data_IF_487455379593
#
_entry.id   IF_487455379593
#
_cell.length_a   1.000
_cell.length_b   1.000
_cell.length_c   1.000
_cell.angle_alpha   90.00
_cell.angle_beta   90.00
_cell.angle_gamma   90.00
#
_symmetry.space_group_name_H-M   'P 1'
#
loop_
_entity.id
_entity.type
_entity.pdbx_description
1 polymer ?
#
# COMPACT_ATOMS: atom_id res chain seq x y z
N UNK A 1 38.80 0.26 46.06
CA UNK A 1 39.62 0.05 44.36
C UNK A 1 39.09 0.10 43.64
N UNK A 2 39.10 1.02 42.47
CA UNK A 2 39.85 1.55 41.68
C UNK A 2 38.95 1.15 40.23
N UNK A 3 38.78 2.05 39.34
CA UNK A 3 38.00 2.06 38.26
C UNK A 3 39.40 1.50 37.15
N UNK A 4 39.27 0.97 36.07
CA UNK A 4 39.33 1.21 34.89
C UNK A 4 39.00 0.76 33.60
N UNK A 5 38.13 1.64 32.62
CA UNK A 5 37.95 1.53 31.62
C UNK A 5 39.12 1.39 30.75
N UNK A 6 39.62 0.53 29.36
CA UNK A 6 40.51 1.06 28.67
C UNK A 6 40.10 1.56 27.16
N UNK A 7 40.15 2.34 26.70
CA UNK A 7 40.78 3.03 25.63
C UNK A 7 40.05 3.17 24.44
N UNK A 8 39.16 4.05 24.40
CA UNK A 8 38.94 4.58 22.88
C UNK A 8 40.18 5.01 22.23
N UNK A 9 40.05 4.12 20.95
CA UNK A 9 41.54 4.19 19.68
C UNK A 9 40.90 5.53 18.60
N UNK A 10 41.30 6.33 19.14
CA UNK A 10 41.42 7.75 18.06
C UNK A 10 42.85 7.15 17.06
N UNK A 11 41.92 7.12 15.63
CA UNK A 11 42.62 7.09 14.66
C UNK A 11 42.77 8.25 13.65
N UNK A 12 43.01 9.49 14.32
CA UNK A 12 42.89 10.79 12.87
C UNK A 12 44.35 10.12 11.93
N UNK A 13 43.51 10.43 10.39
CA UNK A 13 44.04 10.57 9.31
C UNK A 13 43.44 10.62 8.25
N UNK A 14 43.00 11.92 7.37
CA UNK A 14 44.15 13.09 7.21
C UNK A 14 43.47 13.51 6.05
N UNK A 15 43.08 14.61 6.07
CA UNK A 15 42.21 15.72 4.95
C UNK A 15 43.80 16.78 3.94
N UNK A 16 44.06 15.80 3.13
CA UNK A 16 44.66 16.10 1.31
C UNK A 16 43.14 16.82 0.48
N UNK A 17 43.06 17.95 0.21
CA UNK A 17 43.90 18.94 0.05
C UNK A 17 44.24 18.83 -1.36
N UNK A 18 43.39 19.51 -2.63
CA UNK A 18 43.76 19.15 -4.01
C UNK A 18 42.73 20.79 -4.48
N UNK A 19 43.33 21.51 -4.62
CA UNK A 19 42.80 22.71 -5.73
C UNK A 19 43.48 22.79 -6.64
N UNK A 20 43.29 22.86 -7.71
CA UNK A 20 43.30 22.61 -8.65
C UNK A 20 42.46 24.08 -9.79
N UNK A 21 42.82 25.13 -9.48
CA UNK A 21 42.50 26.23 -10.21
C UNK A 21 42.80 26.36 -11.68
N UNK A 22 42.51 26.01 -13.07
CA UNK A 22 43.59 26.60 -14.21
C UNK A 22 42.30 27.71 -14.97
N UNK A 23 42.82 28.63 -15.00
CA UNK A 23 41.67 29.66 -16.01
C UNK A 23 41.91 29.85 -17.32
N UNK A 24 40.65 30.22 -17.58
CA UNK A 24 40.53 30.97 -19.12
C UNK A 24 41.04 30.65 -20.28
N UNK A 25 40.48 30.19 -21.07
CA UNK A 25 40.26 30.34 -22.63
C UNK A 25 38.96 29.94 -23.22
N UNK A 26 38.23 31.30 -23.61
CA UNK A 26 37.21 31.11 -24.12
C UNK A 26 37.09 30.47 -25.63
N UNK A 27 36.05 29.42 -25.60
CA UNK A 27 35.43 28.91 -27.00
C UNK A 27 34.44 28.79 -26.49
N UNK A 28 33.68 29.66 -27.70
CA UNK A 28 32.20 29.59 -28.22
C UNK A 28 31.87 28.53 -28.28
N UNK A 29 31.31 27.60 -28.21
CA UNK A 29 31.14 26.37 -28.60
C UNK A 29 29.69 26.84 -29.32
N UNK A 30 29.29 27.40 -30.13
CA UNK A 30 27.75 27.74 -31.11
C UNK A 30 27.70 25.71 -31.32
N UNK A 31 25.86 26.08 -31.02
CA UNK A 31 24.97 25.20 -31.03
C UNK A 31 25.12 24.00 -32.28
N UNK A 32 25.36 22.89 -31.77
CA UNK A 32 25.41 21.81 -32.87
C UNK A 32 23.74 21.87 -33.33
N UNK A 33 23.57 22.93 -34.20
CA UNK A 33 22.41 23.24 -35.00
C UNK A 33 21.93 21.33 -35.62
N UNK A 34 21.01 20.47 -34.90
CA UNK A 34 20.54 19.43 -35.60
C UNK A 34 19.36 20.35 -36.07
N UNK A 35 19.71 20.19 -37.37
CA UNK A 35 18.48 20.59 -38.71
C UNK A 35 17.82 19.40 -38.89
N UNK A 36 16.85 19.52 -38.26
CA UNK A 36 15.62 19.11 -38.56
C UNK A 36 14.41 20.09 -39.46
N UNK A 37 14.29 19.36 -40.58
CA UNK A 37 13.77 20.51 -41.55
C UNK A 37 12.52 20.99 -41.01
N UNK A 38 11.58 21.85 -41.28
CA UNK A 38 10.46 22.44 -40.64
C UNK A 38 9.29 21.66 -41.72
N UNK A 39 9.11 20.50 -41.37
CA UNK A 39 7.74 20.48 -42.17
C UNK A 39 6.71 20.99 -41.64
N UNK A 40 5.80 21.88 -41.98
CA UNK A 40 4.83 22.63 -41.21
C UNK A 40 3.80 21.78 -41.34
N UNK A 41 3.43 21.56 -40.09
CA UNK A 41 2.40 21.31 -39.20
C UNK A 41 1.84 21.57 -38.00
N UNK A 42 1.10 22.68 -37.76
CA UNK A 42 0.69 23.46 -36.41
C UNK A 42 0.30 22.28 -35.71
N UNK A 43 1.04 22.80 -34.52
CA UNK A 43 0.49 22.82 -32.77
C UNK A 43 1.54 22.20 -31.78
N UNK A 44 2.18 23.39 -31.42
CA UNK A 44 2.85 23.73 -30.31
C UNK A 44 2.15 22.90 -28.92
N UNK A 45 1.87 22.08 -28.72
CA UNK A 45 2.15 21.34 -27.48
C UNK A 45 3.42 21.28 -26.89
N UNK A 46 3.71 22.11 -26.55
CA UNK A 46 4.93 22.52 -25.20
C UNK A 46 5.78 21.28 -24.80
N UNK A 47 6.45 21.04 -24.96
CA UNK A 47 7.61 20.04 -24.51
C UNK A 47 8.05 21.06 -23.31
N UNK A 48 7.22 21.11 -22.16
CA UNK A 48 7.24 21.47 -20.84
C UNK A 48 8.39 20.35 -20.12
N UNK A 49 9.43 20.77 -20.35
CA UNK A 49 10.31 20.57 -19.18
C UNK A 49 9.86 20.71 -17.94
N UNK A 50 9.36 19.42 -16.75
CA UNK A 50 8.57 19.48 -16.25
C UNK A 50 9.33 19.80 -15.05
N UNK A 51 9.50 21.22 -14.24
CA UNK A 51 10.13 21.66 -13.34
C UNK A 51 9.65 20.96 -12.34
N UNK A 52 10.62 20.11 -11.51
CA UNK A 52 10.49 19.10 -10.49
C UNK A 52 8.96 18.25 -10.47
N UNK A 53 9.11 16.78 -10.52
CA UNK A 53 8.18 15.98 -10.17
C UNK A 53 6.60 16.82 -8.96
N UNK A 54 7.75 17.62 -7.97
CA UNK A 54 6.20 18.04 -7.46
C UNK A 54 6.18 17.16 -6.03
N UNK A 55 5.32 17.40 -5.16
CA UNK A 55 5.40 16.92 -4.04
C UNK A 55 4.03 16.67 -3.16
N UNK A 56 4.07 15.83 -2.76
CA UNK A 56 2.27 14.60 -1.97
C UNK A 56 2.47 15.39 -0.95
N UNK A 57 1.41 16.64 -0.81
CA UNK A 57 0.82 16.47 0.97
C UNK A 57 -0.24 15.91 1.05
N UNK A 58 0.08 15.65 2.25
CA UNK A 58 -1.61 14.54 2.94
C UNK A 58 -1.92 15.68 4.22
N UNK A 59 -3.32 15.64 4.51
CA UNK A 59 -3.95 16.07 5.82
C UNK A 59 -3.43 15.15 6.97
N UNK A 60 -2.77 15.94 8.11
CA UNK A 60 -1.86 15.62 9.21
C UNK A 60 -3.61 14.93 9.46
N UNK A 61 -3.56 13.77 10.28
CA UNK A 61 -4.51 12.94 10.73
C UNK A 61 -4.11 12.81 12.19
N UNK A 62 -3.23 13.17 13.23
CA UNK A 62 -2.49 13.01 14.62
C UNK A 62 -2.83 14.53 15.23
N UNK A 63 -3.04 15.65 14.92
CA UNK A 63 -3.62 17.01 15.08
C UNK A 63 -5.16 16.68 15.13
N UNK A 64 -5.82 15.52 14.57
CA UNK A 64 -7.13 15.39 14.82
C UNK A 64 -7.64 14.36 15.24
N UNK A 65 -6.94 13.48 15.69
CA UNK A 65 -7.31 12.42 17.07
C UNK A 65 -7.77 12.89 18.33
N UNK A 66 -9.06 12.48 18.99
CA UNK A 66 -9.17 12.88 19.95
C UNK A 66 -8.05 12.29 21.11
N UNK A 67 -9.00 12.40 22.11
CA UNK A 67 -7.68 11.61 24.09
C UNK A 67 -7.59 10.33 23.58
N UNK A 68 -6.15 9.92 23.24
CA UNK A 68 -5.69 8.54 22.51
C UNK A 68 -5.12 7.72 24.28
N UNK A 69 -6.33 6.81 23.67
CA UNK A 69 -6.18 5.92 25.42
C UNK A 69 -4.55 5.35 25.88
N UNK A 70 -4.47 5.58 27.10
CA UNK A 70 -2.97 4.92 27.13
C UNK A 70 -2.33 3.64 26.15
N UNK A 71 -3.71 2.56 26.87
CA UNK A 71 -3.50 1.15 25.95
C UNK A 71 -3.68 1.12 25.15
N UNK A 72 -3.86 2.39 24.02
CA UNK A 72 -4.24 2.37 22.42
C UNK A 72 -2.75 2.95 21.85
N UNK A 73 -2.01 3.52 22.81
CA UNK A 73 -1.00 4.75 21.95
C UNK A 73 -0.08 4.15 21.04
N UNK A 74 0.83 2.77 21.84
CA UNK A 74 1.89 2.11 20.51
C UNK A 74 0.88 1.48 19.31
N UNK A 75 -0.18 1.17 19.51
CA UNK A 75 -1.15 1.12 17.97
C UNK A 75 -0.94 2.11 17.25
N UNK A 76 -1.45 3.56 17.83
CA UNK A 76 -1.78 4.59 17.06
C UNK A 76 -0.36 4.56 16.30
N UNK A 77 0.28 4.90 17.49
CA UNK A 77 1.62 5.34 17.23
C UNK A 77 2.25 4.87 15.75
N UNK A 78 2.54 3.47 16.04
CA UNK A 78 2.77 2.48 14.44
C UNK A 78 1.87 2.85 13.22
N UNK A 79 0.95 3.30 13.62
CA UNK A 79 0.00 3.32 12.21
C UNK A 79 0.04 4.65 11.72
N UNK A 80 0.54 5.66 12.70
CA UNK A 80 0.51 7.12 12.43
C UNK A 80 2.40 7.23 11.68
N UNK A 81 3.47 6.17 11.86
CA UNK A 81 4.21 5.81 11.14
C UNK A 81 3.80 5.50 10.19
N UNK A 82 3.06 4.45 9.97
CA UNK A 82 2.70 3.63 8.14
C UNK A 82 2.36 4.32 8.11
N UNK A 83 1.54 5.76 8.22
CA UNK A 83 1.12 6.88 7.23
C UNK A 83 2.25 7.51 6.72
N UNK A 84 3.24 7.98 7.52
CA UNK A 84 4.11 8.64 7.27
C UNK A 84 5.33 7.77 5.92
N UNK A 85 5.56 6.64 6.29
CA UNK A 85 5.88 5.62 4.93
C UNK A 85 5.40 5.28 3.53
N UNK A 86 4.33 5.65 4.12
CA UNK A 86 3.34 5.51 2.69
C UNK A 86 3.45 6.38 2.24
N UNK A 87 3.15 7.50 2.29
CA UNK A 87 3.47 8.87 1.76
C UNK A 87 5.03 9.23 1.06
N UNK A 88 6.03 8.48 1.97
CA UNK A 88 7.38 8.81 1.56
C UNK A 88 7.76 7.64 -0.02
N UNK A 89 6.79 6.21 0.13
CA UNK A 89 6.72 5.75 -1.00
C UNK A 89 6.35 6.37 -2.12
N UNK A 90 5.13 6.84 -1.86
CA UNK A 90 4.09 7.61 -3.14
C UNK A 90 4.96 8.87 -3.81
N UNK A 91 6.23 9.50 -2.61
CA UNK A 91 6.76 10.71 -3.32
C UNK A 91 8.18 9.75 -4.21
N UNK A 92 8.75 8.94 -3.41
CA UNK A 92 9.79 7.90 -4.17
C UNK A 92 8.82 7.75 -5.66
N UNK A 93 7.82 7.37 -5.69
CA UNK A 93 7.25 6.59 -7.03
C UNK A 93 6.52 7.80 -7.84
N UNK A 94 6.39 9.29 -7.39
CA UNK A 94 5.99 10.53 -7.90
C UNK A 94 7.74 10.84 -9.03
N UNK A 95 8.99 10.37 -7.92
CA UNK A 95 10.08 11.19 -8.87
C UNK A 95 10.20 9.98 -10.00
N UNK A 96 10.30 8.70 -9.03
CA UNK A 96 11.00 7.60 -10.04
C UNK A 96 9.85 7.24 -11.32
N UNK A 97 8.82 8.21 -11.67
CA UNK A 97 8.05 8.00 -12.53
C UNK A 97 7.96 9.02 -13.44
N UNK A 98 8.42 10.42 -13.23
CA UNK A 98 8.80 11.34 -13.49
C UNK A 98 8.58 11.09 -15.80
N UNK A 99 8.11 11.92 -16.54
CA UNK A 99 7.82 11.45 -17.85
C UNK A 99 6.85 10.03 -18.03
N UNK A 100 6.91 9.34 -17.40
CA UNK A 100 6.46 7.95 -17.35
C UNK A 100 4.55 8.71 -17.30
N UNK A 101 3.52 7.56 -18.28
CA UNK A 101 2.09 7.86 -18.29
C UNK A 101 1.74 9.42 -19.09
N UNK A 102 0.56 9.39 -19.16
CA UNK A 102 -0.32 10.37 -19.76
C UNK A 102 -0.74 11.10 -18.36
N UNK A 103 -1.54 12.41 -18.57
CA UNK A 103 -1.89 13.53 -17.97
C UNK A 103 -2.66 13.07 -16.59
N UNK A 104 -3.28 11.44 -16.49
CA UNK A 104 -3.94 11.15 -15.28
C UNK A 104 -3.15 10.39 -14.42
N UNK A 105 -1.81 9.99 -15.05
CA UNK A 105 -1.00 8.44 -14.37
C UNK A 105 -0.87 8.76 -12.77
N UNK A 106 -0.66 10.02 -12.30
CA UNK A 106 -0.01 10.35 -10.76
C UNK A 106 -1.61 9.90 -10.10
N UNK A 107 -2.72 10.74 -10.47
CA UNK A 107 -3.84 10.33 -10.15
C UNK A 107 -4.08 8.72 -9.60
N UNK A 108 -4.38 8.10 -10.72
CA UNK A 108 -4.94 6.98 -10.50
C UNK A 108 -3.68 5.82 -10.62
N UNK A 109 -2.32 6.59 -10.38
CA UNK A 109 -1.01 4.89 -10.03
C UNK A 109 -0.39 5.45 -8.50
N UNK A 110 -0.51 6.40 -8.15
CA UNK A 110 0.14 7.15 -7.44
C UNK A 110 -1.02 7.39 -6.05
N UNK A 111 -1.45 8.38 -6.26
CA UNK A 111 -2.77 9.41 -5.29
C UNK A 111 -3.98 8.33 -5.09
N UNK A 112 -4.41 7.94 -6.00
CA UNK A 112 -5.87 6.60 -5.66
C UNK A 112 -5.20 5.27 -4.80
N UNK A 113 -4.42 4.58 -5.42
CA UNK A 113 -3.48 3.59 -4.15
C UNK A 113 -3.29 4.19 -2.68
N UNK A 114 -2.73 5.68 -2.96
CA UNK A 114 -2.08 5.75 -1.38
C UNK A 114 -3.09 6.04 -0.81
N UNK A 115 -4.64 6.82 -1.47
CA UNK A 115 -5.68 6.81 -0.54
C UNK A 115 -6.88 5.91 0.04
N UNK A 116 -6.41 4.47 -0.62
CA UNK A 116 -7.04 3.79 -0.15
C UNK A 116 -6.20 3.27 0.93
N UNK A 117 -4.84 3.18 0.68
CA UNK A 117 -4.00 2.69 2.16
C UNK A 117 -4.40 3.47 3.07
N UNK A 118 -4.59 4.90 2.82
CA UNK A 118 -4.44 5.25 3.86
C UNK A 118 -5.83 5.53 4.77
N UNK A 119 -6.40 5.29 4.39
CA UNK A 119 -8.10 4.95 4.38
C UNK A 119 -7.96 3.62 5.19
N UNK A 120 -7.63 2.53 5.20
CA UNK A 120 -7.34 1.35 5.81
C UNK A 120 -6.74 1.37 6.94
N UNK A 121 -5.27 2.66 6.97
CA UNK A 121 -4.62 2.57 7.86
C UNK A 121 -5.54 3.69 9.31
N UNK A 122 -6.04 5.02 8.74
CA UNK A 122 -6.94 5.23 9.96
C UNK A 122 -7.84 4.89 10.43
N UNK A 123 -8.74 4.04 9.55
CA UNK A 123 -9.73 2.96 10.04
C UNK A 123 -9.45 2.00 10.82
N UNK A 124 -7.54 1.30 11.03
CA UNK A 124 -7.14 0.77 11.83
C UNK A 124 -6.98 1.54 13.42
N UNK A 125 -6.34 2.92 13.20
CA UNK A 125 -6.61 3.76 14.16
C UNK A 125 -7.64 4.06 14.93
N UNK A 126 -8.54 4.44 13.92
CA UNK A 126 -10.31 4.86 15.01
C UNK A 126 -10.80 3.31 15.97
N UNK A 127 -9.87 2.08 14.83
CA UNK A 127 -10.84 0.92 15.79
C UNK A 127 -9.63 0.86 16.79
N UNK A 128 -8.35 0.86 17.03
CA UNK A 128 -7.98 0.69 17.92
C UNK A 128 -8.19 1.93 18.93
N UNK A 129 -8.40 2.81 19.18
CA UNK A 129 -9.45 3.99 20.03
C UNK A 129 -10.35 3.25 20.01
N UNK A 130 -11.22 2.91 19.34
CA UNK A 130 -12.63 2.30 19.84
C UNK A 130 -12.97 1.10 20.69
N UNK A 131 -11.53 0.42 20.97
CA UNK A 131 -11.57 -0.40 21.84
C UNK A 131 -11.28 -0.52 22.82
N UNK A 132 -11.12 0.85 23.70
CA UNK A 132 -11.12 1.44 25.48
C UNK A 132 -11.97 2.62 24.65
N UNK A 133 -12.35 3.38 24.41
CA UNK A 133 -12.96 4.26 24.25
C UNK A 133 -13.88 4.71 22.86
N UNK A 134 -14.88 5.82 22.87
CA UNK A 134 -15.66 5.81 21.76
C UNK A 134 -14.99 6.09 19.93
N UNK A 135 -15.05 5.38 19.72
CA UNK A 135 -14.85 5.49 18.24
C UNK A 135 -14.74 6.33 17.69
N UNK A 136 -13.38 7.19 16.79
CA UNK A 136 -13.54 8.75 16.31
C UNK A 136 -14.39 8.49 14.98
N UNK A 137 -14.87 9.26 14.54
CA UNK A 137 -15.92 8.93 13.41
C UNK A 137 -15.34 10.33 12.25
N UNK A 138 -15.58 10.10 11.20
CA UNK A 138 -15.09 11.11 10.15
C UNK A 138 -13.51 11.46 9.67
N UNK A 139 -13.01 10.91 9.97
CA UNK A 139 -11.07 10.61 9.94
C UNK A 139 -11.08 10.11 8.23
N UNK A 140 -11.92 9.01 8.11
CA UNK A 140 -11.62 9.03 6.01
C UNK A 140 -11.16 10.55 5.56
N UNK A 141 -11.99 10.92 5.90
CA UNK A 141 -11.58 12.53 5.08
C UNK A 141 -10.58 13.13 5.12
N UNK A 142 -9.63 12.51 5.81
CA UNK A 142 -8.33 13.27 5.83
C UNK A 142 -7.37 12.42 4.95
N UNK A 143 -7.77 10.95 4.64
CA UNK A 143 -7.24 10.30 3.50
C UNK A 143 -6.84 11.10 2.43
N UNK A 144 -7.54 11.82 1.53
CA UNK A 144 -6.72 12.18 0.91
C UNK A 144 -5.71 12.74 0.35
N UNK A 145 -4.79 12.33 -1.13
CA UNK A 145 -3.65 13.09 -0.67
C UNK A 145 -3.46 14.40 -1.91
N UNK A 146 -3.08 15.40 -2.05
CA UNK A 146 -2.97 16.26 -2.98
C UNK A 146 -1.79 16.52 -3.49
N UNK A 147 -1.47 16.52 -4.96
CA UNK A 147 0.11 17.01 -5.91
C UNK A 147 -0.02 18.54 -6.00
N UNK A 148 1.35 19.03 -4.58
CA UNK A 148 1.65 19.89 -5.30
C UNK A 148 3.05 19.88 -6.27
N UNK A 149 2.73 20.39 -7.78
CA UNK A 149 3.31 20.00 -8.69
C UNK A 149 3.78 21.75 -8.14
N UNK A 150 5.37 21.97 -8.78
CA UNK A 150 5.83 23.55 -8.32
C UNK A 150 5.54 24.43 -9.45
N UNK A 151 4.04 24.63 -9.94
CA UNK A 151 3.41 25.60 -10.79
C UNK A 151 2.09 25.15 -10.95
N UNK A 152 1.62 25.84 -10.21
CA UNK A 152 0.21 26.51 -9.93
C UNK A 152 -1.04 24.77 -11.19
N UNK A 153 -1.07 24.15 -10.37
CA UNK A 153 -2.31 23.32 -10.92
C UNK A 153 -3.37 22.99 -9.45
N UNK A 154 -4.16 23.90 -9.63
CA UNK A 154 -5.69 24.18 -8.31
C UNK A 154 -6.74 23.18 -8.77
N UNK A 155 -6.22 21.94 -8.32
CA UNK A 155 -7.55 21.62 -8.67
C UNK A 155 -8.88 21.03 -6.92
N UNK A 156 -8.89 22.09 -6.90
CA UNK A 156 -10.20 22.59 -6.16
C UNK A 156 -11.72 21.49 -7.18
N UNK A 157 -11.44 20.33 -6.40
CA UNK A 157 -13.47 19.60 -6.44
C UNK A 157 -13.97 19.51 -5.58
N UNK A 158 -14.27 20.68 -5.22
CA UNK A 158 -15.44 20.34 -3.79
C UNK A 158 -17.11 20.68 -4.70
N UNK A 159 -17.86 20.02 -4.87
CA UNK A 159 -19.12 20.13 -5.19
C UNK A 159 -19.84 19.77 -4.12
N UNK A 160 -20.58 20.74 -3.02
CA UNK A 160 -21.42 20.22 -1.89
C UNK A 160 -22.99 20.71 -2.10
N UNK A 161 -23.77 20.39 -2.71
CA UNK A 161 -25.54 20.46 -2.81
C UNK A 161 -25.97 21.66 -2.69
N UNK A 162 -26.93 22.17 -3.63
CA UNK A 162 -28.41 22.20 -3.55
C UNK A 162 -29.33 22.70 -4.66
N UNK A 163 -30.24 22.59 -4.96
CA UNK A 163 -31.22 22.81 -4.94
C UNK A 163 -32.00 24.04 -6.42
N UNK A 164 -33.09 23.57 -7.28
CA UNK A 164 -34.41 23.25 -6.97
C UNK A 164 -35.34 22.47 -8.31
N UNK A 165 -36.71 22.15 -7.71
CA UNK A 165 -37.98 22.08 -8.02
C UNK A 165 -38.01 21.43 -9.27
N UNK A 166 -39.06 20.02 -9.39
CA UNK A 166 -40.65 19.75 -9.64
C UNK A 166 -41.09 19.91 -11.64
N UNK A 167 -40.90 18.59 -11.55
CA UNK A 167 -43.11 18.37 -12.58
C UNK A 167 -42.77 16.73 -12.60
N UNK A 168 -43.06 15.94 -12.09
CA UNK A 168 -44.14 14.93 -12.74
C UNK A 168 -44.56 14.01 -13.80
N UNK A 169 -44.32 13.21 -12.88
CA UNK A 169 -45.55 11.63 -13.63
C UNK A 169 -45.31 10.31 -12.52
N UNK A 170 -46.54 10.19 -12.22
CA UNK A 170 -46.30 8.77 -11.21
C UNK A 170 -47.59 8.22 -11.80
N UNK A 171 -48.06 7.00 -11.76
CA UNK A 171 -47.58 5.50 -10.86
C UNK A 171 -47.37 4.74 -11.21
N UNK A 172 -46.95 3.19 -10.86
CA UNK A 172 -47.50 2.29 -10.38
C UNK A 172 -46.73 0.93 -9.72
N UNK A 173 -47.13 1.11 -8.07
CA UNK A 173 -47.28 -0.36 -7.51
C UNK A 173 -45.58 -1.00 -7.47
N UNK A 174 -45.42 -1.27 -6.22
CA UNK A 174 -45.92 -1.40 -4.98
C UNK A 174 -44.54 -1.93 -3.68
N UNK A 175 -45.19 -1.30 -2.52
CA UNK A 175 -44.92 -1.89 -1.37
C UNK A 175 -44.02 -2.58 -1.18
N UNK A 176 -43.30 -3.13 0.07
CA UNK A 176 -42.87 -2.38 1.49
C UNK A 176 -41.66 -3.41 2.11
N UNK A 177 -41.09 -2.25 3.30
CA UNK A 177 -40.53 -2.76 4.37
C UNK A 177 -39.09 -3.78 4.25
N UNK A 178 -38.00 -3.51 4.49
CA UNK A 178 -37.20 -3.38 5.93
C UNK A 178 -36.64 -4.70 6.56
N UNK A 179 -35.24 -4.22 6.76
CA UNK A 179 -34.49 -4.67 7.49
C UNK A 179 -33.95 -6.32 8.02
N UNK A 180 -32.60 -6.55 7.71
CA UNK A 180 -31.83 -7.37 8.70
C UNK A 180 -31.45 -8.82 8.04
N UNK A 181 -30.53 -9.35 8.09
CA UNK A 181 -29.64 -10.71 8.21
C UNK A 181 -29.91 -11.56 7.26
N UNK A 182 -28.45 -11.74 6.75
CA UNK A 182 -27.72 -13.03 6.57
C UNK A 182 -28.49 -13.81 5.32
N UNK A 183 -27.90 -14.10 3.90
CA UNK A 183 -27.62 -14.68 3.29
C UNK A 183 -26.31 -14.81 1.86
N UNK A 184 -25.19 -15.55 2.01
CA UNK A 184 -24.71 -15.98 0.59
C UNK A 184 -25.29 -15.80 -0.58
N UNK A 185 -24.59 -14.80 -1.34
CA UNK A 185 -24.54 -14.52 -2.79
C UNK A 185 -23.76 -15.66 -3.52
N UNK A 186 -24.09 -17.24 -3.45
CA UNK A 186 -23.81 -17.48 -4.36
C UNK A 186 -23.31 -16.79 -5.67
N UNK A 187 -22.25 -16.76 -6.28
CA UNK A 187 -21.18 -16.56 -7.33
C UNK A 187 -21.85 -17.58 -8.21
N UNK A 188 -22.87 -17.96 -9.06
CA UNK A 188 -23.00 -18.96 -9.81
C UNK A 188 -22.21 -18.88 -11.05
N UNK A 189 -21.17 -18.72 -11.07
CA UNK A 189 -20.27 -19.10 -11.98
C UNK A 189 -18.73 -19.22 -11.38
N UNK A 190 -18.54 -19.44 -9.95
CA UNK A 190 -17.44 -20.35 -9.52
C UNK A 190 -17.16 -21.65 -9.75
N UNK A 191 -17.97 -21.95 -9.89
CA UNK A 191 -17.96 -23.82 -10.18
C UNK A 191 -17.30 -23.95 -11.29
N UNK A 192 -17.08 -22.95 -12.48
CA UNK A 192 -16.29 -23.45 -13.75
C UNK A 192 -14.71 -23.21 -13.59
N UNK A 193 -14.62 -22.67 -12.75
CA UNK A 193 -12.84 -22.26 -12.68
C UNK A 193 -12.11 -22.96 -11.31
N UNK A 194 -13.03 -24.12 -10.70
CA UNK A 194 -12.23 -24.07 -9.82
C UNK A 194 -12.01 -23.06 -8.22
N UNK A 195 -11.53 -23.99 -6.97
CA UNK A 195 -11.33 -23.35 -5.89
C UNK A 195 -9.80 -23.59 -5.19
N UNK A 196 -8.69 -22.69 -4.84
CA UNK A 196 -7.78 -22.93 -4.72
C UNK A 196 -8.04 -23.17 -2.61
N UNK A 197 -7.17 -24.55 -2.59
CA UNK A 197 -7.50 -25.02 -1.24
C UNK A 197 -6.07 -25.24 -1.27
N UNK A 198 -5.91 -25.01 0.31
CA UNK A 198 -4.39 -24.73 1.19
C UNK A 198 -4.14 -25.64 2.15
N UNK A 199 -3.62 -26.36 2.80
CA UNK A 199 -3.51 -26.88 3.96
C UNK A 199 -3.72 -26.18 4.96
N UNK A 200 -3.65 -26.89 5.69
CA UNK A 200 -4.32 -26.16 7.43
C UNK A 200 -3.61 -26.13 8.38
N UNK A 201 -2.86 -24.65 8.85
CA UNK A 201 -1.47 -24.20 9.02
C UNK A 201 -2.16 -24.40 10.88
N UNK A 202 -3.54 -24.38 11.08
CA UNK A 202 -3.49 -23.89 12.79
C UNK A 202 -3.53 -25.11 13.59
N UNK A 203 -4.07 -26.09 12.61
CA UNK A 203 -4.50 -27.53 13.18
C UNK A 203 -3.08 -28.50 13.15
N UNK A 204 -1.89 -28.23 13.12
CA UNK A 204 -0.95 -28.46 12.81
C UNK A 204 0.31 -27.76 13.57
N UNK A 205 -0.08 -26.40 14.02
CA UNK A 205 0.98 -25.85 15.02
C UNK A 205 0.82 -27.07 16.69
N UNK A 206 1.66 -26.75 17.01
CA UNK A 206 1.74 -27.06 18.78
C UNK A 206 1.40 -26.39 19.04
N UNK A 207 1.41 -26.68 21.29
CA UNK A 207 0.98 -25.61 21.73
C UNK A 207 1.28 -24.11 21.42
N UNK A 208 0.92 -23.02 21.57
CA UNK A 208 1.30 -21.90 20.87
C UNK A 208 1.61 -20.92 22.51
N UNK A 209 2.91 -20.65 22.83
CA UNK A 209 2.93 -19.90 23.85
C UNK A 209 2.05 -18.70 24.37
N UNK A 210 1.64 -18.17 25.24
CA UNK A 210 1.05 -16.92 25.58
C UNK A 210 1.40 -15.60 24.84
N UNK A 211 3.03 -16.00 25.05
CA UNK A 211 4.11 -14.12 24.01
C UNK A 211 3.72 -14.35 22.84
N UNK A 212 3.33 -15.43 22.05
CA UNK A 212 3.36 -15.92 20.83
C UNK A 212 1.95 -15.66 19.85
N UNK A 213 0.71 -15.52 20.90
CA UNK A 213 -0.41 -15.72 20.48
C UNK A 213 -0.68 -14.79 19.46
N UNK A 214 -0.38 -13.39 20.09
CA UNK A 214 -0.86 -12.21 18.72
C UNK A 214 -0.36 -12.34 17.58
N UNK A 215 1.08 -12.93 17.85
CA UNK A 215 1.81 -12.54 16.63
C UNK A 215 1.36 -13.69 15.31
N UNK A 216 1.09 -15.19 16.38
CA UNK A 216 0.73 -16.39 15.32
C UNK A 216 -0.49 -15.93 14.83
N UNK A 217 -1.55 -15.68 15.64
CA UNK A 217 -2.86 -15.22 15.03
C UNK A 217 -3.23 -14.09 13.97
N UNK A 218 -2.28 -13.17 14.13
CA UNK A 218 -1.99 -12.48 12.90
C UNK A 218 -1.40 -12.71 11.57
N UNK A 219 -0.75 -14.09 11.76
CA UNK A 219 -0.15 -14.44 10.72
C UNK A 219 -1.21 -15.55 9.94
N UNK A 220 -1.92 -16.11 10.72
CA UNK A 220 -2.56 -16.96 10.33
C UNK A 220 -3.71 -16.27 9.67
N UNK A 221 -4.13 -15.16 9.90
CA UNK A 221 -5.21 -14.24 9.28
C UNK A 221 -4.27 -13.72 7.85
N UNK A 222 -2.77 -13.08 7.95
CA UNK A 222 -2.52 -13.36 6.73
C UNK A 222 -2.59 -14.23 5.81
N UNK A 223 -2.37 -15.08 6.39
CA UNK A 223 -2.52 -16.66 5.23
C UNK A 223 -3.82 -16.94 4.97
N UNK A 224 -5.08 -16.32 5.93
CA UNK A 224 -6.35 -16.79 4.86
C UNK A 224 -6.77 -15.70 3.95
N UNK A 225 -6.26 -14.04 4.22
CA UNK A 225 -5.78 -13.30 3.01
C UNK A 225 -5.48 -13.69 1.99
N UNK A 226 -3.95 -14.24 1.76
CA UNK A 226 -3.82 -14.63 0.63
C UNK A 226 -4.15 -15.80 -0.43
N UNK A 227 -5.38 -16.86 0.31
CA UNK A 227 -5.91 -17.25 0.02
C UNK A 227 -7.16 -16.88 -0.74
N UNK A 228 -7.66 -15.59 -0.22
CA UNK A 228 -8.88 -14.81 -0.71
C UNK A 228 -8.62 -14.08 -2.04
N UNK A 229 -7.39 -13.56 -1.54
CA UNK A 229 -6.67 -12.68 -3.12
C UNK A 229 -6.32 -13.65 -3.92
N UNK A 230 -5.78 -14.94 -3.90
CA UNK A 230 -5.60 -15.88 -5.22
C UNK A 230 -6.99 -16.53 -5.85
N UNK A 231 -7.87 -16.76 -5.04
CA UNK A 231 -9.14 -17.30 -5.15
C UNK A 231 -9.86 -15.98 -6.19
N UNK A 232 -9.62 -14.82 -5.78
CA UNK A 232 -10.31 -13.69 -6.45
C UNK A 232 -9.68 -13.70 -7.66
N UNK A 233 -8.40 -13.87 -7.62
CA UNK A 233 -7.29 -14.21 -9.03
C UNK A 233 -7.42 -15.17 -9.72
N UNK A 234 -7.90 -16.10 -9.35
CA UNK A 234 -8.41 -17.36 -10.36
C UNK A 234 -9.89 -16.62 -10.92
N UNK A 235 -10.32 -16.10 -10.20
CA UNK A 235 -12.55 -15.49 -10.28
C UNK A 235 -11.69 -14.74 -12.01
N UNK A 236 -10.60 -13.72 -11.89
CA UNK A 236 -10.82 -12.40 -12.60
C UNK A 236 -9.55 -12.85 -13.69
N UNK A 237 -8.94 -13.99 -13.54
CA UNK A 237 -8.71 -14.28 -14.61
C UNK A 237 -8.33 -15.72 -15.76
N UNK A 238 -9.95 -16.36 -15.51
CA UNK A 238 -10.49 -16.64 -16.40
C UNK A 238 -10.35 -16.71 -18.01
N UNK A 239 -9.86 -17.55 -18.70
CA UNK A 239 -9.43 -17.69 -20.23
C UNK A 239 -8.16 -16.53 -20.48
N UNK A 240 -7.71 -16.31 -19.56
CA UNK A 240 -6.31 -15.96 -19.48
C UNK A 240 -4.99 -16.33 -19.28
N UNK A 241 -4.16 -16.74 -20.19
CA UNK A 241 -2.77 -17.51 -20.07
C UNK A 241 -2.90 -18.73 -20.75
N UNK A 242 -1.77 -19.48 -20.63
CA UNK A 242 -1.88 -20.86 -21.24
C UNK A 242 -1.97 -22.05 -20.14
N UNK A 243 -1.82 -23.24 -20.41
CA UNK A 243 -2.60 -24.44 -19.77
C UNK A 243 -1.27 -24.50 -18.61
N UNK A 244 -0.65 -23.46 -18.17
CA UNK A 244 0.43 -23.58 -16.91
C UNK A 244 0.26 -22.46 -15.97
N UNK A 245 -1.12 -21.34 -16.88
CA UNK A 245 -0.95 -20.01 -15.78
C UNK A 245 -1.40 -20.16 -14.60
N UNK A 246 -2.23 -20.53 -14.20
CA UNK A 246 -2.88 -20.92 -12.81
C UNK A 246 -1.80 -21.34 -11.61
N UNK A 247 -0.68 -22.29 -12.31
CA UNK A 247 0.41 -22.83 -11.65
C UNK A 247 1.32 -21.93 -11.49
N UNK A 248 1.91 -21.25 -12.48
CA UNK A 248 2.93 -20.16 -12.11
C UNK A 248 2.75 -18.71 -11.70
N UNK A 249 1.47 -18.36 -11.84
CA UNK A 249 0.73 -16.90 -12.25
C UNK A 249 0.17 -16.67 -10.23
N UNK A 250 -0.25 -17.78 -10.07
CA UNK A 250 -1.46 -18.45 -9.08
C UNK A 250 -0.67 -19.19 -8.17
N UNK A 251 -0.34 -20.03 -8.15
CA UNK A 251 -0.32 -21.15 -6.96
C UNK A 251 1.71 -21.16 -6.59
N UNK A 252 2.28 -20.47 -7.44
CA UNK A 252 3.53 -20.75 -7.65
C UNK A 252 3.94 -19.37 -6.48
N UNK A 253 3.45 -17.87 -6.32
CA UNK A 253 3.67 -17.08 -5.88
C UNK A 253 3.02 -16.81 -4.40
N UNK A 254 2.08 -17.69 -4.70
CA UNK A 254 0.94 -18.06 -3.05
C UNK A 254 1.76 -18.84 -2.64
N UNK A 255 2.42 -20.21 -2.73
CA UNK A 255 3.27 -20.98 -1.72
C UNK A 255 4.56 -20.20 -1.39
N UNK A 256 5.55 -19.51 -2.22
CA UNK A 256 6.02 -18.42 -1.91
C UNK A 256 6.07 -17.59 -0.28
N UNK A 257 4.43 -16.76 -0.71
CA UNK A 257 4.32 -15.96 0.31
C UNK A 257 3.86 -16.62 1.58
N UNK A 258 2.85 -17.90 1.33
CA UNK A 258 2.60 -18.57 2.39
C UNK A 258 3.64 -19.26 3.13
N UNK A 259 4.59 -19.90 2.80
CA UNK A 259 6.09 -20.58 3.35
C UNK A 259 6.66 -19.46 3.98
N UNK A 260 6.95 -18.08 3.61
CA UNK A 260 7.19 -17.09 4.48
C UNK A 260 6.67 -16.47 5.39
N UNK A 261 5.55 -16.69 5.47
CA UNK A 261 4.29 -16.51 6.39
C UNK A 261 4.38 -17.88 7.55
N UNK A 262 4.72 -19.01 7.41
CA UNK A 262 4.83 -20.06 7.88
C UNK A 262 6.38 -19.72 8.81
N UNK A 263 7.45 -19.66 8.17
CA UNK A 263 8.15 -19.54 8.67
C UNK A 263 8.42 -18.45 9.69
N UNK A 264 7.83 -17.29 9.34
CA UNK A 264 7.04 -16.46 10.49
C UNK A 264 6.59 -17.19 11.92
N UNK A 265 5.63 -17.59 11.60
CA UNK A 265 4.74 -18.64 12.73
C UNK A 265 5.86 -19.11 13.56
N UNK A 266 6.92 -20.50 12.61
CA UNK A 266 7.51 -20.99 13.32
C UNK A 266 8.72 -20.15 14.32
N UNK A 267 9.15 -19.09 13.79
CA UNK A 267 9.88 -18.56 14.51
C UNK A 267 9.02 -17.67 15.66
N UNK A 268 8.65 -17.18 15.52
CA UNK A 268 7.42 -16.34 16.58
C UNK A 268 7.17 -17.45 17.69
N UNK A 269 7.04 -19.06 17.23
CA UNK A 269 6.79 -19.92 18.06
C UNK A 269 8.41 -20.39 19.08
N UNK A 270 9.12 -20.43 18.07
CA UNK A 270 10.92 -20.89 18.68
C UNK A 270 11.35 -19.61 19.45
N UNK A 271 10.85 -18.50 19.73
CA UNK A 271 11.35 -17.68 20.41
C UNK A 271 11.38 -17.73 21.91
N UNK A 272 10.39 -18.73 22.55
CA UNK A 272 9.81 -19.31 23.69
C UNK A 272 9.92 -20.23 24.12
N UNK A 273 9.81 -21.49 22.69
CA UNK A 273 9.50 -22.73 22.77
C UNK A 273 10.54 -23.70 22.09
N UNK A 274 10.16 -24.85 21.70
CA UNK A 274 10.81 -25.53 21.03
C UNK A 274 10.20 -25.05 19.38
N UNK A 275 10.92 -24.82 17.85
CA UNK A 275 10.47 -24.38 16.90
C UNK A 275 10.08 -25.68 16.20
N UNK A 276 8.93 -25.33 15.89
CA UNK A 276 8.03 -26.17 14.87
C UNK A 276 9.18 -26.87 13.66
N UNK A 277 9.04 -27.46 13.16
CA UNK A 277 9.80 -28.17 11.85
C UNK A 277 8.65 -28.77 11.14
N UNK A 278 9.00 -28.70 9.72
CA UNK A 278 8.49 -29.53 8.76
C UNK A 278 6.90 -28.55 8.63
N UNK A 279 6.86 -26.96 9.24
CA UNK A 279 5.55 -26.56 8.13
C UNK A 279 5.62 -26.15 7.34
N UNK A 280 6.73 -26.13 6.45
CA UNK A 280 7.01 -25.80 5.08
C UNK A 280 5.98 -26.59 3.77
N UNK A 281 5.54 -27.71 4.56
CA UNK A 281 5.08 -28.85 3.37
C UNK A 281 3.61 -28.21 3.35
N UNK A 282 3.08 -27.58 4.05
CA UNK A 282 1.28 -26.49 4.71
C UNK A 282 1.71 -25.71 3.69
N UNK A 283 2.79 -25.15 2.68
CA UNK A 283 2.47 -24.21 2.43
C UNK A 283 2.14 -24.02 0.91
N UNK A 284 2.54 -25.38 0.26
CA UNK A 284 1.90 -25.50 -1.15
C UNK A 284 0.22 -25.60 -0.74
N UNK A 285 -0.67 -24.92 -2.12
CA UNK A 285 -1.92 -25.24 -2.24
C UNK A 285 -2.35 -25.60 -3.44
N UNK A 286 -3.38 -26.19 -3.86
CA UNK A 286 -4.00 -27.08 -5.07
C UNK A 286 -5.45 -26.17 -5.44
N UNK A 287 -5.28 -26.27 -6.79
CA UNK A 287 -6.24 -25.90 -7.35
C UNK A 287 -7.90 -27.09 -7.81
N UNK A 288 -8.49 -27.05 -6.70
CA UNK A 288 -9.38 -28.14 -6.93
C UNK A 288 -10.90 -27.29 -7.99
N UNK A 289 -11.76 -28.21 -8.78
CA UNK A 289 -12.44 -28.08 -9.31
C UNK A 289 -13.56 -29.03 -9.27
#
# INVERSE_FOLDING_TARGET
MSRALPKYNKRRVAFIGGAAAVALSGAVIAGSALAGTPDKSSDTTNARTLSSPGTITCPDVASKLPAIPATAQAEVTRNLTLLQTQIQEANKRLVDTVGQGGPNFVNNAILGPLKDKRIATINRIATAIGRTAAKPTGLDSLAPCTLNAGGTATNTGSGTAAGSTAASATPTTAATQQQSTGSTGTNTNAAAVGTITCPDVASKLPAIPASAQAEVTRNLTLLQTQIDEANKRLQTTVGQGGPNFVQNAILGPLTDKRKSTIDRIAIAIGRTSTKPTGLDSLAACTLTK
#
